data_IF_554486289508
#
_entry.id   IF_554486289508
#
_cell.length_a   1.000
_cell.length_b   1.000
_cell.length_c   1.000
_cell.angle_alpha   90.00
_cell.angle_beta   90.00
_cell.angle_gamma   90.00
#
_symmetry.space_group_name_H-M   'P 1'
#
loop_
_entity.id
_entity.type
_entity.pdbx_description
1 polymer ?
#
# COMPACT_ATOMS: atom_id res chain seq x y z
N UNK A 1 0.18 -5.89 -1.44
CA UNK A 1 0.05 -5.98 -0.04
C UNK A 1 0.56 -4.45 0.35
N UNK A 2 -0.73 -3.80 0.52
CA UNK A 2 -0.04 -2.16 1.15
C UNK A 2 1.24 -2.00 2.21
N UNK A 3 1.54 -2.81 3.03
CA UNK A 3 2.88 -2.75 3.69
C UNK A 3 4.21 -3.08 3.40
N UNK A 4 3.95 -3.76 2.21
CA UNK A 4 5.25 -4.20 1.39
C UNK A 4 5.04 -2.82 0.20
N UNK A 5 4.17 -2.33 -0.51
CA UNK A 5 4.58 -1.15 -1.39
C UNK A 5 4.48 -0.18 -0.37
N UNK A 6 4.91 0.25 0.91
CA UNK A 6 5.05 0.90 1.58
C UNK A 6 6.62 1.15 2.11
N UNK A 7 7.52 0.19 1.84
CA UNK A 7 8.49 -0.73 2.04
C UNK A 7 8.94 -0.72 3.46
N UNK A 8 7.87 -1.52 4.27
CA UNK A 8 8.08 -1.79 5.77
C UNK A 8 8.01 -2.98 5.53
N UNK A 9 8.63 -3.37 7.18
CA UNK A 9 9.32 -4.63 7.46
C UNK A 9 7.89 -5.19 8.39
N UNK A 10 7.78 -6.15 8.30
CA UNK A 10 6.21 -6.88 9.05
C UNK A 10 6.45 -6.57 10.90
N UNK A 11 7.26 -6.35 11.37
CA UNK A 11 7.58 -6.49 13.01
C UNK A 11 7.85 -4.48 13.23
N UNK A 12 8.47 -4.03 12.08
CA UNK A 12 8.59 -1.97 12.27
C UNK A 12 7.45 -1.72 12.11
N UNK A 13 6.50 -2.27 10.91
CA UNK A 13 5.27 -1.71 11.19
C UNK A 13 3.85 -2.45 12.00
N UNK A 14 4.04 -3.66 12.72
CA UNK A 14 3.42 -3.35 13.83
C UNK A 14 3.25 -2.80 15.24
N UNK A 15 5.34 -2.37 15.12
CA UNK A 15 5.32 -1.68 16.50
C UNK A 15 4.97 -0.59 15.97
N UNK A 16 4.69 0.30 14.72
CA UNK A 16 4.20 1.78 14.05
C UNK A 16 2.86 1.73 14.14
N UNK A 17 2.20 0.69 14.17
CA UNK A 17 0.95 0.45 14.43
C UNK A 17 0.19 0.71 15.36
N UNK A 18 0.95 0.44 16.89
CA UNK A 18 1.29 0.52 17.98
C UNK A 18 -0.14 -0.75 18.53
N UNK A 19 0.61 -2.43 17.84
CA UNK A 19 0.22 -3.42 17.93
C UNK A 19 0.55 -4.30 19.23
N UNK A 20 -0.24 -4.41 19.91
CA UNK A 20 0.98 -5.07 21.56
C UNK A 20 1.10 -6.78 21.25
N UNK A 21 1.75 -7.32 21.51
CA UNK A 21 1.79 -8.48 22.01
C UNK A 21 0.59 -9.21 23.01
N UNK A 22 -0.23 -10.01 22.83
CA UNK A 22 -0.89 -10.55 23.12
C UNK A 22 -1.06 -12.10 23.47
N UNK A 23 -1.50 -12.44 24.67
CA UNK A 23 -1.41 -14.22 25.36
C UNK A 23 -1.81 -15.47 24.07
N UNK A 24 -2.48 -14.76 22.67
CA UNK A 24 -2.85 -15.58 21.99
C UNK A 24 -1.90 -15.72 20.63
N UNK A 25 -1.60 -14.58 20.62
CA UNK A 25 -0.77 -13.89 18.85
C UNK A 25 0.42 -12.66 19.64
N UNK A 26 1.17 -12.67 18.69
CA UNK A 26 2.27 -11.56 18.75
C UNK A 26 1.38 -10.39 17.90
N UNK A 27 2.31 -9.14 18.17
CA UNK A 27 2.23 -7.79 17.35
C UNK A 27 2.27 -8.47 15.59
N UNK A 28 3.03 -8.87 15.13
CA UNK A 28 3.74 -9.27 14.01
C UNK A 28 2.94 -10.07 13.39
N UNK A 29 2.29 -11.65 14.31
CA UNK A 29 1.03 -12.14 13.62
C UNK A 29 -0.07 -11.81 13.60
N UNK A 30 -0.96 -11.23 14.62
CA UNK A 30 -1.90 -10.16 14.39
C UNK A 30 -2.08 -9.15 13.30
N UNK A 31 -0.97 -8.77 12.54
CA UNK A 31 -0.47 -7.91 11.77
C UNK A 31 -0.68 -9.04 10.13
N UNK A 32 -0.13 -10.33 10.39
CA UNK A 32 -0.08 -11.29 9.18
C UNK A 32 -1.32 -11.44 8.80
N UNK A 33 -2.20 -12.19 9.94
CA UNK A 33 -3.49 -12.08 10.25
C UNK A 33 -4.84 -11.20 9.69
N UNK A 34 -4.23 -10.11 9.81
CA UNK A 34 -5.04 -8.69 9.26
C UNK A 34 -4.99 -8.88 7.74
N UNK A 35 -3.20 -8.98 7.22
CA UNK A 35 -3.11 -8.96 5.70
C UNK A 35 -3.45 -10.34 5.20
N UNK A 36 -3.63 -11.42 5.56
CA UNK A 36 -4.41 -12.71 5.12
C UNK A 36 -5.96 -13.00 5.09
N UNK A 37 -6.35 -11.61 5.53
CA UNK A 37 -8.05 -11.98 5.47
C UNK A 37 -8.71 -12.84 6.83
N UNK A 38 -8.21 -12.96 7.94
CA UNK A 38 -8.24 -14.30 8.17
C UNK A 38 -9.01 -13.83 9.58
N UNK A 39 -8.75 -12.49 10.01
CA UNK A 39 -9.31 -11.50 10.96
C UNK A 39 -9.64 -10.52 10.63
N UNK A 40 -10.82 -9.90 10.71
CA UNK A 40 -10.94 -8.22 10.19
C UNK A 40 -10.35 -7.36 11.11
N UNK A 41 -9.53 -6.41 10.25
CA UNK A 41 -9.03 -5.19 11.25
C UNK A 41 -10.53 -4.11 11.58
N UNK A 42 -10.40 -3.69 12.92
CA UNK A 42 -11.06 -2.44 13.19
C UNK A 42 -10.81 -1.85 12.47
N UNK A 43 -11.95 -0.59 12.09
CA UNK A 43 -11.93 0.44 11.40
C UNK A 43 -10.63 1.62 11.86
N UNK A 44 -10.84 2.07 13.24
CA UNK A 44 -9.54 2.22 13.93
C UNK A 44 -8.16 2.37 13.52
N UNK A 45 -8.24 0.99 13.39
CA UNK A 45 -6.93 0.39 12.88
C UNK A 45 -6.81 0.48 11.30
N UNK A 46 -7.58 0.42 10.58
CA UNK A 46 -7.36 0.99 8.95
C UNK A 46 -6.97 2.42 8.92
N UNK A 47 -7.81 3.24 10.06
CA UNK A 47 -7.52 4.27 9.81
C UNK A 47 -6.05 5.14 10.29
N UNK A 48 -5.25 4.22 10.83
CA UNK A 48 -3.76 4.19 11.07
C UNK A 48 -2.80 3.58 10.27
N UNK A 49 -3.45 2.83 9.77
CA UNK A 49 -3.03 2.18 8.50
C UNK A 49 -3.03 3.17 7.16
N UNK A 50 -4.01 3.74 7.34
CA UNK A 50 -3.96 4.34 5.96
C UNK A 50 -3.16 5.82 6.40
N UNK A 51 -2.71 6.20 7.06
CA UNK A 51 -1.76 7.49 7.67
C UNK A 51 -0.11 6.82 7.22
N UNK A 52 -0.62 5.65 8.15
CA UNK A 52 0.92 4.92 8.06
C UNK A 52 1.73 4.63 6.61
N UNK A 53 0.87 3.93 5.83
CA UNK A 53 1.26 3.40 4.15
C UNK A 53 0.76 3.76 3.45
N UNK A 54 0.29 5.80 3.39
CA UNK A 54 0.01 6.50 3.00
C UNK A 54 -0.56 6.37 1.76
N UNK A 55 -1.52 5.58 1.97
CA UNK A 55 -2.42 5.02 1.15
C UNK A 55 -4.00 5.19 1.57
N UNK A 56 -4.47 5.71 0.93
CA UNK A 56 -6.64 6.42 0.88
C UNK A 56 -7.12 4.95 1.45
N UNK A 57 -7.64 5.43 2.55
CA UNK A 57 -8.45 4.72 2.98
C UNK A 57 -9.80 3.36 2.46
N UNK A 58 -10.02 4.16 1.71
CA UNK A 58 -10.97 3.48 0.41
C UNK A 58 -10.21 2.19 -0.03
N UNK A 59 -9.06 2.34 -0.25
CA UNK A 59 -8.03 1.67 -0.76
C UNK A 59 -8.08 -0.20 -0.12
N UNK A 60 -8.14 -0.46 1.08
CA UNK A 60 -8.14 -0.86 2.42
C UNK A 60 -9.80 -2.22 2.51
N UNK A 61 -11.09 -1.39 1.47
CA UNK A 61 -12.50 -1.71 1.36
C UNK A 61 -12.60 -2.57 0.01
N UNK A 62 -11.32 -2.13 -0.74
CA UNK A 62 -10.92 -2.97 -2.01
C UNK A 62 -10.71 -4.37 -2.06
N UNK A 63 -11.66 -5.29 -2.99
CA UNK A 63 -11.29 -6.55 -2.55
C UNK A 63 -9.86 -6.69 -3.16
N UNK A 64 -9.22 -5.99 -4.63
CA UNK A 64 -7.86 -5.50 -4.98
C UNK A 64 -7.42 -4.24 -5.06
N UNK A 65 -5.98 -4.37 -4.87
CA UNK A 65 -5.45 -2.46 -4.80
C UNK A 65 -6.04 -2.13 -6.22
N UNK A 66 -5.85 -0.66 -6.45
CA UNK A 66 -6.62 -0.12 -7.48
C UNK A 66 -5.73 -0.43 -8.91
N UNK A 67 -5.82 -1.04 -10.02
CA UNK A 67 -5.22 -1.35 -11.42
C UNK A 67 -4.41 0.19 -11.10
N UNK A 68 -2.79 -0.01 -11.32
CA UNK A 68 -2.28 1.04 -12.27
C UNK A 68 -3.44 1.53 -13.77
N UNK A 69 -3.78 2.51 -14.12
CA UNK A 69 -4.26 3.10 -15.28
C UNK A 69 -3.05 2.58 -16.20
N UNK A 70 -3.11 1.98 -17.18
CA UNK A 70 -2.05 2.27 -18.36
C UNK A 70 -2.25 3.65 -18.91
N UNK A 71 -1.35 4.53 -19.19
CA UNK A 71 -1.31 5.91 -19.35
C UNK A 71 -1.75 6.21 -20.38
N UNK A 72 -2.95 6.69 -20.54
CA UNK A 72 -3.86 6.95 -21.84
C UNK A 72 -2.67 7.74 -22.78
N UNK A 73 -2.58 7.48 -23.54
CA UNK A 73 -1.36 7.17 -25.24
C UNK A 73 -1.67 8.93 -25.50
N UNK A 74 -0.82 9.80 -25.51
CA UNK A 74 -1.02 11.05 -25.64
C UNK A 74 -0.66 11.20 -27.04
N UNK A 75 -1.86 11.56 -27.67
CA UNK A 75 -1.83 11.23 -28.97
C UNK A 75 -1.52 13.07 -29.79
N UNK A 76 -1.34 13.64 -28.69
CA UNK A 76 -0.65 14.80 -29.17
C UNK A 76 1.44 14.90 -29.32
N UNK A 77 1.43 13.73 -28.99
CA UNK A 77 3.01 13.54 -28.90
C UNK A 77 3.39 12.81 -30.12
N UNK A 78 4.51 12.62 -30.71
CA UNK A 78 4.47 12.07 -32.43
C UNK A 78 5.32 11.16 -31.84
N UNK A 79 5.49 9.66 -31.96
CA UNK A 79 6.18 9.01 -31.84
C UNK A 79 7.61 8.50 -31.90
N UNK A 80 8.35 9.73 -32.16
CA UNK A 80 10.07 9.84 -32.77
C UNK A 80 10.18 11.21 -31.23
N UNK A 81 9.38 11.79 -30.87
CA UNK A 81 9.98 13.26 -29.78
C UNK A 81 9.72 12.81 -28.81
N UNK A 82 9.78 11.41 -27.65
CA UNK A 82 10.25 11.05 -26.39
C UNK A 82 11.46 10.04 -26.25
N UNK A 83 12.53 10.65 -25.78
CA UNK A 83 13.69 9.84 -25.57
C UNK A 83 12.68 9.29 -24.06
N UNK A 84 12.99 7.71 -23.96
CA UNK A 84 12.47 7.06 -23.20
C UNK A 84 13.14 7.22 -21.87
N UNK A 85 14.56 7.61 -21.58
CA UNK A 85 14.85 8.10 -20.35
C UNK A 85 14.23 9.49 -19.67
N UNK A 86 12.95 9.97 -20.39
CA UNK A 86 12.31 10.88 -19.65
C UNK A 86 11.41 10.82 -19.01
N UNK A 87 10.99 9.56 -19.11
CA UNK A 87 9.80 8.59 -18.69
C UNK A 87 10.16 8.25 -16.79
N UNK A 88 11.23 7.63 -16.73
CA UNK A 88 11.73 7.77 -15.25
C UNK A 88 11.46 8.14 -14.11
N UNK A 89 11.69 9.80 -14.50
CA UNK A 89 11.31 10.51 -13.45
C UNK A 89 9.73 10.74 -13.26
N UNK A 90 8.84 10.53 -14.00
CA UNK A 90 7.58 10.63 -13.86
C UNK A 90 7.21 9.46 -12.92
N UNK A 91 7.91 8.38 -13.44
CA UNK A 91 7.54 7.07 -12.41
C UNK A 91 7.46 7.16 -10.96
N UNK A 92 8.52 8.04 -10.47
CA UNK A 92 8.69 8.28 -9.44
C UNK A 92 8.17 8.78 -8.50
N UNK A 93 6.96 9.41 -8.96
CA UNK A 93 5.70 10.39 -8.38
C UNK A 93 4.36 9.71 -7.93
N UNK A 94 3.98 8.52 -8.47
CA UNK A 94 3.62 7.82 -7.93
C UNK A 94 3.47 6.30 -7.22
#
# INVERSE_FOLDING_TARGET
>A
MARKTAGHDLLEAAKTLALTDGKRATAGEKLAAYESGETPPSRSLLVKMSKQYRRPLLTFYLTEPPSRSDRGEDFRTLWHAVDPSLNGIVDALV
#
